data_IF_255941116370
#
_entry.id   IF_255941116370
#
_cell.length_a   1.000
_cell.length_b   1.000
_cell.length_c   1.000
_cell.angle_alpha   90.00
_cell.angle_beta   90.00
_cell.angle_gamma   90.00
#
_symmetry.space_group_name_H-M   'P 1'
#
loop_
_entity.id
_entity.type
_entity.pdbx_description
1 polymer ?
#
# COMPACT_ATOMS: atom_id res chain seq x y z
N UNK A 1 -13.55 -8.33 -14.12
CA UNK A 1 -14.12 -8.31 -12.61
C UNK A 1 -15.61 -8.58 -12.92
N UNK A 2 -16.40 -9.73 -12.32
CA UNK A 2 -17.50 -9.93 -12.23
C UNK A 2 -18.64 -9.17 -11.58
N UNK A 3 -19.46 -8.23 -12.21
CA UNK A 3 -20.13 -7.16 -11.55
C UNK A 3 -20.72 -7.45 -9.91
N UNK A 4 -20.20 -7.36 -9.35
CA UNK A 4 -20.84 -7.52 -8.07
C UNK A 4 -22.46 -7.13 -7.50
N UNK A 5 -22.89 -5.95 -8.09
CA UNK A 5 -23.65 -5.43 -8.32
C UNK A 5 -24.56 -5.94 -9.27
N UNK A 6 -24.68 -6.48 -9.87
CA UNK A 6 -25.42 -7.29 -10.88
C UNK A 6 -26.42 -8.38 -10.04
N UNK A 7 -25.21 -9.01 -9.26
CA UNK A 7 -25.40 -9.96 -8.54
C UNK A 7 -26.06 -9.85 -7.56
N UNK A 8 -25.70 -8.94 -6.43
CA UNK A 8 -27.00 -8.49 -5.60
C UNK A 8 -28.22 -8.32 -6.06
N UNK A 9 -27.58 -7.74 -6.94
CA UNK A 9 -29.53 -7.02 -7.26
C UNK A 9 -30.59 -8.69 -7.98
N UNK A 10 -29.78 -9.42 -8.19
CA UNK A 10 -30.31 -11.30 -8.52
C UNK A 10 -30.41 -11.71 -7.26
N UNK A 11 -29.62 -11.53 -5.95
CA UNK A 11 -30.06 -12.19 -4.68
C UNK A 11 -31.09 -11.53 -4.24
N UNK A 12 -30.82 -10.02 -4.06
CA UNK A 12 -32.25 -9.36 -3.59
C UNK A 12 -32.97 -9.84 -3.83
N UNK A 13 -33.83 -9.82 -5.55
CA UNK A 13 -35.01 -10.18 -6.31
C UNK A 13 -35.35 -11.82 -6.06
N UNK A 14 -34.45 -12.31 -6.20
CA UNK A 14 -34.62 -13.99 -5.45
C UNK A 14 -35.18 -14.00 -4.12
N UNK A 15 -34.58 -13.27 -3.18
CA UNK A 15 -35.20 -13.10 -2.19
C UNK A 15 -36.52 -12.38 -1.80
N UNK A 16 -37.02 -11.65 -2.40
CA UNK A 16 -37.88 -11.18 -2.55
C UNK A 16 -39.20 -12.13 -3.17
N UNK A 17 -38.86 -12.70 -4.13
CA UNK A 17 -39.24 -13.88 -4.73
C UNK A 17 -39.61 -15.06 -3.56
N UNK A 18 -39.45 -14.74 -2.28
CA UNK A 18 -39.29 -15.83 -1.29
C UNK A 18 -38.25 -17.14 -1.60
N UNK A 19 -37.54 -16.77 -2.48
CA UNK A 19 -36.22 -18.20 -2.86
C UNK A 19 -35.46 -17.88 -2.03
N UNK A 20 -35.07 -17.75 -0.27
CA UNK A 20 -34.27 -17.68 0.73
C UNK A 20 -33.01 -18.75 0.58
N UNK A 21 -33.25 -19.77 -0.01
CA UNK A 21 -32.03 -20.37 0.09
C UNK A 21 -31.27 -19.83 -1.21
N UNK A 22 -31.37 -19.27 -1.67
CA UNK A 22 -30.49 -18.34 -2.76
C UNK A 22 -29.09 -17.49 -2.53
N UNK A 23 -29.17 -17.65 -1.13
CA UNK A 23 -28.31 -16.50 -0.47
C UNK A 23 -27.61 -17.15 0.51
N UNK A 24 -26.48 -18.12 0.36
CA UNK A 24 -25.51 -18.69 0.79
C UNK A 24 -25.18 -17.67 1.84
N UNK A 25 -24.60 -18.23 2.98
CA UNK A 25 -23.70 -17.54 3.90
C UNK A 25 -22.33 -17.11 3.35
N UNK A 26 -21.44 -17.88 2.29
CA UNK A 26 -20.52 -17.54 1.73
C UNK A 26 -20.40 -16.23 0.88
N UNK A 27 -21.43 -16.13 0.11
CA UNK A 27 -22.29 -15.36 -0.57
C UNK A 27 -22.06 -13.71 -0.16
N UNK A 28 -22.20 -13.44 1.65
CA UNK A 28 -23.13 -12.42 2.35
C UNK A 28 -20.94 -12.27 2.93
N UNK A 29 -19.96 -13.38 3.28
CA UNK A 29 -18.71 -12.81 3.03
C UNK A 29 -18.48 -12.13 2.36
N UNK A 30 -18.23 -12.73 1.07
CA UNK A 30 -17.42 -12.12 0.33
C UNK A 30 -18.13 -10.67 -0.60
N UNK A 31 -19.60 -10.34 -0.25
CA UNK A 31 -20.00 -9.17 -0.33
C UNK A 31 -19.18 -8.28 1.08
N UNK A 32 -19.58 -8.66 1.42
CA UNK A 32 -18.53 -7.72 2.77
C UNK A 32 -16.80 -7.54 2.38
N UNK A 33 -16.11 -8.31 2.21
CA UNK A 33 -14.98 -8.53 1.43
C UNK A 33 -15.15 -7.73 0.42
N UNK A 34 -16.11 -7.35 -0.51
CA UNK A 34 -15.41 -6.50 -1.52
C UNK A 34 -15.90 -5.33 -1.47
N UNK A 35 -16.78 -4.86 -0.33
CA UNK A 35 -17.41 -3.89 -0.08
C UNK A 35 -16.21 -2.98 0.90
N UNK A 36 -15.89 -3.75 1.77
CA UNK A 36 -14.17 -2.80 2.44
C UNK A 36 -13.19 -2.91 1.51
N UNK A 37 -13.38 -3.85 0.12
CA UNK A 37 -12.59 -3.15 -0.60
C UNK A 37 -12.80 -1.92 -1.69
N UNK A 38 -13.76 -1.71 -1.82
CA UNK A 38 -14.51 -1.05 -2.67
C UNK A 38 -14.11 0.93 -1.92
N UNK A 39 -14.40 0.43 -0.58
CA UNK A 39 -14.38 1.74 0.78
C UNK A 39 -13.16 1.77 0.70
N UNK A 40 -12.56 0.29 0.47
CA UNK A 40 -10.71 0.74 0.65
C UNK A 40 -9.91 1.88 -0.50
N UNK A 41 -10.38 1.08 -1.86
CA UNK A 41 -9.96 2.05 -3.08
C UNK A 41 -10.81 3.35 -3.31
N UNK A 42 -12.00 3.44 -3.02
CA UNK A 42 -13.01 4.07 -3.47
C UNK A 42 -13.01 6.00 -3.92
N UNK A 43 -12.63 6.64 -4.38
CA UNK A 43 -13.25 8.26 -4.53
C UNK A 43 -14.41 7.90 -3.33
N UNK A 44 -14.44 9.49 -2.79
CA UNK A 44 -15.94 9.29 -2.37
C UNK A 44 -17.45 9.44 -3.07
N UNK A 45 -16.86 9.58 -4.67
CA UNK A 45 -18.12 9.16 -5.40
C UNK A 45 -18.61 7.69 -5.74
N UNK A 46 -17.79 6.72 -5.26
CA UNK A 46 -17.43 5.69 -5.35
C UNK A 46 -18.50 5.01 -4.09
N UNK A 47 -18.04 5.43 -3.12
CA UNK A 47 -18.25 5.06 -1.56
C UNK A 47 -20.12 5.62 -1.72
N UNK A 48 -20.05 6.82 -2.21
CA UNK A 48 -21.96 7.32 -2.50
C UNK A 48 -22.30 6.04 -3.28
N UNK A 49 -22.03 6.13 -4.05
CA UNK A 49 -22.99 4.84 -4.67
C UNK A 49 -23.16 3.51 -4.07
N UNK A 50 -21.71 2.63 -3.56
CA UNK A 50 -21.92 1.69 -2.56
C UNK A 50 -23.10 2.08 -2.22
N UNK A 51 -23.20 2.82 -1.46
CA UNK A 51 -24.01 3.49 -0.21
C UNK A 51 -25.32 3.18 -1.01
N UNK A 52 -26.05 4.15 -1.98
CA UNK A 52 -27.27 3.73 -2.80
C UNK A 52 -27.63 2.45 -3.07
N UNK A 53 -26.74 2.03 -3.62
CA UNK A 53 -26.76 0.26 -4.21
C UNK A 53 -26.88 -0.62 -2.58
N UNK A 54 -26.62 -0.03 -1.51
CA UNK A 54 -26.55 -1.36 -0.49
C UNK A 54 -28.48 -0.62 0.00
N UNK A 55 -28.35 0.22 0.39
CA UNK A 55 -29.56 1.24 1.11
C UNK A 55 -30.88 0.50 -0.16
N UNK A 56 -30.87 0.53 -1.44
CA UNK A 56 -32.04 0.14 -2.16
C UNK A 56 -32.16 -1.58 -1.82
N UNK A 57 -30.89 -2.49 -1.84
CA UNK A 57 -30.60 -3.72 -1.90
C UNK A 57 -31.71 -4.25 -0.31
N UNK A 58 -30.80 -3.36 0.59
CA UNK A 58 -31.59 -3.42 1.62
C UNK A 58 -32.65 -3.14 2.14
N UNK A 59 -33.93 -2.09 1.60
CA UNK A 59 -34.59 -1.83 1.37
C UNK A 59 -35.67 -3.14 0.98
N UNK A 60 -35.00 -3.64 0.33
CA UNK A 60 -35.95 -4.75 -1.06
C UNK A 60 -35.69 -5.71 -0.07
N UNK A 61 -34.93 -6.10 0.35
CA UNK A 61 -34.67 -7.53 1.62
C UNK A 61 -35.57 -7.40 2.50
N UNK A 62 -35.68 -6.08 3.67
CA UNK A 62 -36.33 -5.84 4.64
C UNK A 62 -37.83 -5.49 4.16
N UNK A 63 -38.80 -4.98 3.09
CA UNK A 63 -39.79 -5.51 2.68
C UNK A 63 -40.15 -6.67 2.53
N UNK A 64 -39.38 -7.49 1.69
CA UNK A 64 -40.25 -8.77 1.51
C UNK A 64 -39.72 -10.09 3.30
N UNK A 65 -39.26 -9.10 4.53
CA UNK A 65 -38.95 -9.85 4.82
C UNK A 65 -40.04 -10.27 6.08
N UNK A 66 -39.96 -11.29 7.14
CA UNK A 66 -41.24 -11.60 7.92
C UNK A 66 -41.23 -10.26 8.86
N UNK A 67 -42.20 -9.99 9.31
CA UNK A 67 -42.78 -8.53 10.37
C UNK A 67 -41.58 -8.56 11.84
N UNK A 68 -41.85 -9.75 12.15
CA UNK A 68 -40.53 -10.11 13.39
C UNK A 68 -39.02 -9.62 13.41
N UNK A 69 -39.04 -9.87 11.94
CA UNK A 69 -37.53 -9.27 11.46
C UNK A 69 -37.38 -7.56 11.26
N UNK A 70 -38.44 -7.48 10.91
CA UNK A 70 -38.79 -5.83 10.52
C UNK A 70 -38.58 -5.08 11.63
N UNK A 71 -39.55 -5.92 12.38
CA UNK A 71 -39.77 -4.75 13.98
C UNK A 71 -38.41 -5.31 14.43
N UNK A 72 -37.35 -6.18 14.58
CA UNK A 72 -36.41 -6.31 14.90
C UNK A 72 -35.14 -5.39 14.19
N UNK A 73 -35.24 -4.70 13.68
CA UNK A 73 -34.70 -4.10 12.49
C UNK A 73 -35.04 -2.31 12.49
N UNK A 74 -36.05 -2.58 13.09
CA UNK A 74 -37.19 -0.95 13.19
C UNK A 74 -36.37 -0.80 14.57
N UNK A 75 -35.81 -1.71 15.91
CA UNK A 75 -35.66 -1.50 16.97
C UNK A 75 -37.08 -1.53 17.55
N UNK A 76 -38.37 -1.82 17.24
CA UNK A 76 -39.81 -2.03 18.04
C UNK A 76 -39.84 -3.83 18.29
N UNK A 77 -39.42 -4.19 18.39
CA UNK A 77 -39.16 -6.17 18.88
C UNK A 77 -39.01 -6.08 20.02
N UNK A 78 -39.37 -6.79 20.86
CA UNK A 78 -39.22 -7.21 22.27
C UNK A 78 -37.28 -7.55 22.94
N UNK A 79 -36.94 -7.36 23.47
CA UNK A 79 -35.96 -7.06 24.06
C UNK A 79 -35.37 -8.54 23.86
N UNK A 80 -36.06 -9.67 24.17
CA UNK A 80 -35.92 -11.01 24.52
C UNK A 80 -36.48 -11.93 23.25
N UNK A 81 -36.79 -11.18 21.94
CA UNK A 81 -36.78 -11.50 20.85
C UNK A 81 -35.70 -12.16 20.49
N UNK A 82 -35.42 -13.21 19.61
CA UNK A 82 -34.33 -14.31 19.19
C UNK A 82 -34.01 -13.09 17.67
N UNK A 83 -35.14 -12.81 17.00
CA UNK A 83 -34.38 -11.58 16.08
C UNK A 83 -34.06 -10.41 16.09
N UNK A 84 -34.41 -9.58 17.12
CA UNK A 84 -33.24 -8.99 18.01
C UNK A 84 -32.27 -9.19 18.79
N UNK A 85 -32.11 -10.07 19.19
CA UNK A 85 -30.85 -10.89 19.39
C UNK A 85 -29.61 -11.05 18.24
N UNK A 86 -30.47 -11.75 17.31
CA UNK A 86 -29.79 -11.76 16.24
C UNK A 86 -29.27 -10.64 15.09
N UNK A 87 -30.11 -10.02 15.29
CA UNK A 87 -29.87 -8.71 14.44
C UNK A 87 -28.42 -7.40 15.33
N UNK A 88 -28.84 -7.15 16.73
CA UNK A 88 -27.58 -6.60 17.36
C UNK A 88 -26.55 -7.36 17.66
N UNK A 89 -26.47 -9.16 17.24
CA UNK A 89 -25.09 -9.62 17.11
C UNK A 89 -24.74 -9.41 15.91
N UNK A 90 -25.18 -9.53 14.66
CA UNK A 90 -25.03 -8.71 13.16
C UNK A 90 -24.57 -7.42 13.48
N UNK A 91 -24.93 -6.60 13.70
CA UNK A 91 -24.69 -4.87 14.05
C UNK A 91 -23.23 -5.28 14.33
N UNK A 92 -22.95 -5.74 15.74
CA UNK A 92 -22.08 -6.18 16.55
C UNK A 92 -20.42 -6.31 15.59
N UNK A 93 -21.16 -7.88 15.11
CA UNK A 93 -20.31 -8.12 14.05
C UNK A 93 -20.01 -7.78 12.76
N UNK A 94 -20.28 -6.83 12.24
CA UNK A 94 -20.24 -5.69 11.34
C UNK A 94 -19.69 -4.51 11.99
N UNK A 95 -19.88 -4.31 13.10
CA UNK A 95 -19.08 -3.32 13.04
C UNK A 95 -17.45 -3.35 13.63
N UNK A 96 -17.62 -4.97 14.24
CA UNK A 96 -15.59 -5.14 14.67
C UNK A 96 -15.14 -5.68 13.43
N UNK A 97 -15.91 -6.01 12.56
CA UNK A 97 -15.15 -6.30 10.95
C UNK A 97 -14.70 -4.99 10.19
N UNK A 98 -16.14 -3.82 10.23
CA UNK A 98 -15.32 -2.74 9.77
C UNK A 98 -14.31 -1.76 10.43
N UNK A 99 -13.77 -2.16 11.89
CA UNK A 99 -13.21 -1.53 13.21
C UNK A 99 -11.89 -2.48 12.52
N UNK A 100 -11.70 -3.70 12.43
CA UNK A 100 -11.23 -4.82 12.12
C UNK A 100 -10.15 -3.99 10.63
N UNK A 101 -11.11 -3.72 9.65
CA UNK A 101 -10.23 -3.08 8.08
C UNK A 101 -9.81 -1.85 8.38
N UNK A 102 -10.27 -0.63 9.45
CA UNK A 102 -9.79 0.47 9.41
C UNK A 102 -8.48 0.09 9.89
N UNK A 103 -8.26 -0.73 11.08
CA UNK A 103 -7.01 -0.74 12.21
C UNK A 103 -6.01 -1.40 10.76
N UNK A 104 -6.37 -2.43 10.35
CA UNK A 104 -5.65 -2.78 9.14
C UNK A 104 -5.04 -1.84 8.15
N UNK A 105 -5.74 -0.83 7.78
CA UNK A 105 -5.58 0.29 6.61
C UNK A 105 -4.71 0.98 7.44
N UNK A 106 -5.01 1.39 8.79
CA UNK A 106 -4.00 2.51 9.83
C UNK A 106 -2.36 1.84 9.65
N UNK A 107 -2.47 0.04 10.07
CA UNK A 107 -1.10 0.01 9.74
C UNK A 107 -0.60 0.34 8.52
N UNK A 108 -1.20 0.01 7.37
CA UNK A 108 -1.13 0.11 6.03
C UNK A 108 -0.25 1.53 6.00
N UNK A 109 -1.45 2.61 6.42
CA UNK A 109 -0.62 4.02 6.62
C UNK A 109 0.74 4.65 6.97
N UNK A 110 0.79 3.62 7.84
CA UNK A 110 2.39 4.38 8.95
C UNK A 110 3.15 3.02 7.98
N UNK A 111 3.35 2.18 7.21
CA UNK A 111 3.75 1.45 6.62
C UNK A 111 4.16 2.20 5.50
N UNK A 112 3.34 2.88 4.54
CA UNK A 112 3.30 3.25 3.46
C UNK A 112 4.22 4.85 3.64
N UNK A 113 3.63 5.86 4.98
CA UNK A 113 4.71 6.91 5.53
C UNK A 113 5.99 6.32 5.51
N UNK A 114 6.16 4.91 6.73
CA UNK A 114 7.62 4.67 6.36
C UNK A 114 8.54 4.37 5.35
N UNK A 115 8.00 3.37 4.25
CA UNK A 115 8.61 3.46 2.93
C UNK A 115 9.07 4.54 2.25
N UNK A 116 8.36 6.00 1.93
CA UNK A 116 8.47 7.06 1.85
C UNK A 116 8.70 7.87 2.46
N UNK A 117 9.62 7.70 3.69
CA UNK A 117 10.33 8.52 4.47
C UNK A 117 11.95 8.58 3.92
N UNK A 118 12.19 9.98 3.95
CA UNK A 118 13.68 10.33 2.65
C UNK A 118 14.59 9.56 3.05
N UNK A 119 14.64 9.22 4.39
CA UNK A 119 15.89 7.69 5.13
C UNK A 119 15.26 6.95 4.52
N UNK A 120 14.61 6.18 4.39
CA UNK A 120 14.46 4.70 3.85
C UNK A 120 14.33 4.41 2.28
N UNK A 121 13.70 5.82 1.69
CA UNK A 121 12.89 5.69 0.13
C UNK A 121 14.27 5.23 -1.04
N UNK A 122 15.30 6.02 -0.35
CA UNK A 122 16.78 5.06 -1.17
C UNK A 122 16.97 3.84 -1.66
N UNK A 123 17.09 3.56 -0.33
CA UNK A 123 16.95 1.45 -0.04
C UNK A 123 15.57 0.77 -0.68
N UNK A 124 14.20 1.47 -0.04
CA UNK A 124 13.54 0.54 -0.85
C UNK A 124 13.91 0.47 -2.42
N UNK A 125 13.91 1.75 -2.60
CA UNK A 125 14.00 1.74 -4.61
C UNK A 125 15.24 1.31 -5.35
N UNK A 126 16.31 1.52 -4.34
CA UNK A 126 17.64 0.34 -4.56
C UNK A 126 17.51 -1.46 -4.53
N UNK A 127 16.26 -1.56 -3.96
CA UNK A 127 16.28 -2.94 -3.69
C UNK A 127 14.90 -3.28 -4.54
N UNK A 128 14.15 -2.76 -4.57
CA UNK A 128 12.88 -2.76 -6.26
C UNK A 128 13.45 -3.24 -7.37
N UNK A 129 14.68 -2.96 -7.27
CA UNK A 129 15.52 -3.14 -8.78
C UNK A 129 16.22 -4.23 -8.74
N UNK A 130 16.67 -4.94 -7.82
CA UNK A 130 17.73 -6.38 -8.09
C UNK A 130 17.47 -6.24 -5.82
N UNK A 131 17.74 -7.79 -5.81
CA UNK A 131 18.34 -8.14 -4.40
C UNK A 131 19.83 -7.78 -4.52
N UNK A 132 20.31 -6.91 -3.07
CA UNK A 132 21.79 -6.54 -2.73
C UNK A 132 22.03 -7.12 -1.63
N UNK A 133 23.22 -7.05 -1.56
CA UNK A 133 24.44 -7.62 0.22
C UNK A 133 24.80 -5.82 0.36
N UNK A 134 25.04 -5.88 1.56
CA UNK A 134 24.81 -4.30 2.61
C UNK A 134 25.90 -3.71 1.84
N UNK A 135 27.14 -4.32 1.30
CA UNK A 135 28.21 -3.30 -0.06
C UNK A 135 27.95 -3.13 -0.74
N UNK A 136 27.31 -3.63 -1.55
CA UNK A 136 26.90 -2.99 -3.23
C UNK A 136 25.36 -2.09 -2.87
N UNK A 137 24.30 -1.97 -1.91
CA UNK A 137 23.70 -1.02 -1.31
C UNK A 137 24.40 0.15 -1.16
N UNK A 138 25.58 0.27 0.02
CA UNK A 138 26.42 1.03 -0.26
C UNK A 138 26.66 1.60 -0.92
N UNK A 139 27.07 1.22 -2.00
CA UNK A 139 28.22 1.68 -3.22
C UNK A 139 26.47 1.98 -3.73
N UNK A 140 25.34 1.54 -4.27
CA UNK A 140 24.48 2.30 -4.76
C UNK A 140 23.99 3.59 -4.07
N UNK A 141 23.87 4.02 -2.55
CA UNK A 141 23.31 4.85 -2.43
C UNK A 141 24.61 5.88 -1.50
N UNK A 142 25.49 5.52 -1.99
CA UNK A 142 26.94 6.88 -1.98
C UNK A 142 27.08 6.48 -0.22
N UNK A 143 26.87 5.41 0.41
CA UNK A 143 26.55 5.33 1.77
C UNK A 143 27.60 4.51 2.53
N UNK A 144 28.04 4.41 4.28
CA UNK A 144 28.92 4.30 4.57
C UNK A 144 28.13 2.70 5.07
N UNK A 145 28.75 1.46 5.21
CA UNK A 145 28.35 0.39 5.04
C UNK A 145 27.75 0.17 6.83
N UNK A 146 28.40 0.50 7.58
CA UNK A 146 27.23 0.60 8.63
C UNK A 146 26.07 1.27 9.07
N UNK A 147 25.89 2.19 8.14
CA UNK A 147 25.21 3.59 8.22
C UNK A 147 23.54 2.63 7.06
N UNK A 148 24.34 1.71 6.28
CA UNK A 148 23.11 0.81 5.48
C UNK A 148 23.11 0.02 6.37
N UNK A 149 23.85 -0.91 7.10
CA UNK A 149 23.49 -1.79 7.87
C UNK A 149 22.63 -1.71 9.00
N UNK A 150 22.37 -0.22 9.64
CA UNK A 150 21.55 0.10 10.77
C UNK A 150 20.20 0.58 9.69
N UNK A 151 20.11 1.38 8.97
CA UNK A 151 19.12 1.45 8.20
C UNK A 151 18.41 0.03 7.69
N UNK A 152 18.85 -1.23 7.06
CA UNK A 152 18.72 -2.17 6.95
C UNK A 152 17.88 -3.12 7.92
N UNK A 153 18.29 -2.95 9.03
CA UNK A 153 18.14 -3.33 10.65
C UNK A 153 16.22 -2.40 10.78
N UNK A 154 16.63 -1.71 10.04
CA UNK A 154 15.23 -0.77 10.55
C UNK A 154 13.83 -1.01 9.44
N UNK A 155 14.42 -1.81 8.29
CA UNK A 155 13.90 -1.95 7.48
C UNK A 155 13.62 -3.16 7.89
N UNK A 156 13.64 -4.17 8.53
CA UNK A 156 13.30 -5.36 8.86
C UNK A 156 13.11 -6.14 9.96
N UNK A 157 12.99 -5.04 10.72
CA UNK A 157 12.17 -4.79 12.22
C UNK A 157 10.75 -4.01 11.89
N UNK A 158 10.50 -3.69 10.37
CA UNK A 158 9.37 -2.91 10.26
C UNK A 158 8.51 -3.95 9.26
N UNK A 159 9.55 -5.06 8.93
CA UNK A 159 8.83 -6.29 7.31
C UNK A 159 8.80 -5.73 6.00
N UNK A 160 9.57 -4.25 5.87
CA UNK A 160 9.76 -4.05 4.50
C UNK A 160 10.78 -4.62 3.75
N UNK A 161 11.94 -5.08 4.24
CA UNK A 161 12.92 -6.38 3.84
C UNK A 161 13.10 -7.27 4.82
N UNK A 162 13.55 -8.51 4.03
CA UNK A 162 13.75 -9.80 4.60
C UNK A 162 15.90 -9.88 4.00
N UNK A 163 16.27 -11.22 4.94
CA UNK A 163 17.45 -11.24 3.96
C UNK A 163 17.71 -12.61 4.41
N UNK A 164 18.24 -13.13 3.13
CA UNK A 164 19.41 -14.78 3.16
C UNK A 164 20.58 -14.57 3.28
N UNK A 165 21.27 -15.91 3.54
CA UNK A 165 22.33 -15.70 4.02
C UNK A 165 22.75 -16.56 2.27
N UNK A 166 24.02 -16.12 1.61
CA UNK A 166 24.29 -16.90 0.48
C UNK A 166 26.11 -16.61 0.66
N UNK A 167 26.23 -17.82 1.21
CA UNK A 167 27.86 -18.25 1.45
C UNK A 167 28.17 -17.21 2.10
N UNK A 168 29.02 -16.48 2.00
CA UNK A 168 29.80 -15.24 3.81
C UNK A 168 29.08 -14.05 3.40
N UNK A 169 28.28 -13.77 2.57
CA UNK A 169 27.37 -12.61 2.40
C UNK A 169 25.79 -12.45 3.00
N UNK A 170 25.09 -11.54 3.18
CA UNK A 170 23.60 -11.47 3.38
C UNK A 170 23.58 -10.35 2.29
N UNK A 171 21.88 -11.48 2.18
CA UNK A 171 21.38 -10.71 0.36
C UNK A 171 20.30 -10.31 0.77
N UNK A 172 20.19 -8.83 1.11
CA UNK A 172 18.79 -8.29 1.09
C UNK A 172 17.54 -8.32 0.11
N UNK A 173 16.56 -8.26 0.76
CA UNK A 173 15.25 -8.49 -0.60
C UNK A 173 14.18 -7.40 -0.08
N UNK A 174 13.21 -7.06 -0.74
CA UNK A 174 12.18 -6.51 -0.02
C UNK A 174 10.70 -7.69 -0.09
N UNK A 175 9.84 -7.55 0.82
CA UNK A 175 9.14 -8.59 1.35
C UNK A 175 7.83 -8.34 0.05
N UNK A 176 7.22 -9.39 -0.25
CA UNK A 176 5.94 -9.02 -1.77
C UNK A 176 5.18 -8.46 -0.62
N UNK A 177 5.24 -7.69 0.31
CA UNK A 177 3.70 -6.88 0.77
C UNK A 177 4.67 -5.34 0.45
N UNK A 178 5.82 -5.14 0.74
CA UNK A 178 6.67 -3.93 0.39
C UNK A 178 6.83 -3.86 -1.16
N UNK A 179 7.83 -4.57 -1.79
CA UNK A 179 7.11 -4.55 -3.32
C UNK A 179 5.76 -3.93 -3.73
N UNK A 180 4.93 -4.29 -3.50
CA UNK A 180 3.26 -4.20 -3.90
C UNK A 180 3.13 -2.75 -3.47
N UNK A 181 3.45 -2.87 -2.32
CA UNK A 181 3.20 -0.82 -1.79
C UNK A 181 3.80 -0.34 -2.52
N UNK A 182 5.13 -0.37 -2.57
CA UNK A 182 6.25 0.64 -3.64
C UNK A 182 5.47 0.72 -4.59
N UNK A 183 5.70 -0.01 -5.67
CA UNK A 183 4.97 -0.31 -7.13
C UNK A 183 3.52 0.71 -6.85
N UNK A 184 2.85 0.05 -6.06
CA UNK A 184 1.19 0.72 -5.93
C UNK A 184 1.47 2.51 -5.88
N UNK A 185 2.94 3.11 -5.18
CA UNK A 185 2.78 4.60 -4.70
C UNK A 185 3.53 5.00 -5.42
N UNK A 186 3.74 4.60 -6.83
CA UNK A 186 4.55 4.74 -8.04
C UNK A 186 6.32 4.97 -7.39
N UNK A 187 6.98 4.36 -6.70
CA UNK A 187 8.00 4.15 -6.68
C UNK A 187 9.04 3.08 -7.93
N UNK A 188 9.56 4.33 -8.65
CA UNK A 188 10.47 3.34 -9.46
C UNK A 188 11.82 2.75 -8.99
N UNK A 189 12.44 1.68 -9.48
CA UNK A 189 13.25 1.42 -9.21
C UNK A 189 14.41 1.98 -9.39
N UNK A 190 15.60 2.28 -8.72
CA UNK A 190 16.90 3.03 -9.10
C UNK A 190 17.38 2.57 -10.67
N UNK A 191 16.98 2.85 -11.58
CA UNK A 191 17.23 2.64 -12.92
C UNK A 191 18.78 1.92 -12.73
N UNK A 192 19.31 1.34 -13.13
CA UNK A 192 20.57 0.46 -13.46
C UNK A 192 21.26 1.33 -14.71
N UNK A 193 20.07 2.68 -15.16
CA UNK A 193 21.04 3.55 -15.46
C UNK A 193 21.76 4.82 -15.16
N UNK A 194 23.44 4.48 -14.96
CA UNK A 194 24.31 5.60 -14.71
C UNK A 194 23.80 6.04 -13.70
N UNK A 195 24.13 5.78 -12.07
CA UNK A 195 24.62 6.14 -11.31
C UNK A 195 25.18 7.58 -11.41
N UNK A 196 24.75 8.92 -11.33
CA UNK A 196 26.33 9.86 -11.47
C UNK A 196 27.35 9.52 -10.43
N UNK A 197 28.17 8.15 -10.62
CA UNK A 197 29.68 8.15 -9.88
C UNK A 197 30.40 9.57 -9.84
N UNK A 198 30.01 10.06 -8.10
CA UNK A 198 31.04 10.50 -8.38
C UNK A 198 32.72 10.38 -8.92
N UNK A 199 33.26 10.93 -10.04
CA UNK A 199 34.32 10.04 -10.28
C UNK A 199 35.03 9.67 -9.34
N UNK A 200 35.60 8.50 -9.75
CA UNK A 200 36.73 8.11 -8.87
C UNK A 200 37.97 9.15 -8.46
N UNK A 201 37.92 9.41 -7.03
CA UNK A 201 39.11 10.30 -7.00
C UNK A 201 40.23 10.85 -7.47
N UNK A 202 40.88 9.39 -7.99
CA UNK A 202 41.76 9.26 -9.22
C UNK A 202 41.11 10.19 -10.64
N UNK A 203 40.04 9.95 -10.83
CA UNK A 203 39.24 10.72 -12.37
C UNK A 203 39.28 12.09 -11.87
N UNK A 204 38.86 12.55 -10.53
CA UNK A 204 39.08 13.88 -10.11
C UNK A 204 40.33 14.62 -10.51
N UNK A 205 41.46 13.45 -9.49
CA UNK A 205 42.39 14.25 -9.86
C UNK A 205 43.07 14.63 -11.01
N UNK A 206 43.12 13.43 -11.88
CA UNK A 206 43.49 13.98 -13.41
C UNK A 206 42.69 14.48 -13.76
N UNK A 207 41.23 15.09 -13.96
CA UNK A 207 40.42 16.09 -14.24
C UNK A 207 41.18 17.28 -14.10
N UNK A 208 41.32 17.48 -12.93
CA UNK A 208 42.27 18.49 -11.85
C UNK A 208 43.45 18.96 -12.68
N UNK A 209 44.23 18.00 -12.96
CA UNK A 209 45.54 18.02 -13.42
C UNK A 209 45.98 18.68 -14.72
N UNK A 210 44.87 17.84 -15.93
CA UNK A 210 44.27 18.08 -16.98
C UNK A 210 43.48 19.51 -17.74
N UNK A 211 42.98 19.83 -16.12
CA UNK A 211 42.39 21.21 -16.38
C UNK A 211 43.69 22.22 -16.39
N UNK A 212 44.50 22.14 -15.40
CA UNK A 212 46.20 23.19 -15.51
C UNK A 212 46.87 22.83 -16.64
N UNK A 213 46.27 22.01 -17.57
CA UNK A 213 47.60 22.02 -18.77
C UNK A 213 46.62 22.66 -19.80
N UNK A 214 44.94 23.10 -19.46
CA UNK A 214 44.40 24.04 -20.55
C UNK A 214 44.93 25.02 -20.25
N UNK A 215 44.68 25.65 -22.03
CA UNK A 215 44.59 27.06 -21.94
C UNK A 215 43.34 27.70 -21.35
N UNK A 216 44.18 29.32 -20.85
CA UNK A 216 42.62 29.57 -20.02
C UNK A 216 41.73 29.56 -20.35
N UNK A 217 41.31 30.54 -21.65
CA UNK A 217 40.07 30.14 -22.28
C UNK A 217 39.46 28.77 -22.37
N UNK A 218 39.94 27.97 -22.11
CA UNK A 218 39.27 26.92 -22.23
C UNK A 218 38.80 26.05 -20.49
N UNK A 219 39.33 26.81 -19.50
CA UNK A 219 39.22 25.88 -18.41
C UNK A 219 38.07 26.51 -17.85
N UNK A 220 37.29 27.20 -18.56
CA UNK A 220 35.73 27.58 -18.04
C UNK A 220 34.90 26.59 -18.69
N UNK A 221 35.40 26.21 -19.69
CA UNK A 221 33.91 25.26 -19.99
C UNK A 221 33.90 23.68 -19.76
N UNK A 222 35.24 23.32 -18.71
CA UNK A 222 34.80 22.43 -17.85
C UNK A 222 34.31 22.26 -15.95
N UNK A 223 33.44 23.47 -15.81
CA UNK A 223 32.38 23.21 -14.73
C UNK A 223 31.07 22.14 -14.73
N UNK A 224 31.67 21.38 -14.42
CA UNK A 224 31.09 19.90 -14.29
C UNK A 224 29.81 20.27 -13.25
N UNK A 225 28.41 20.28 -13.67
CA UNK A 225 27.45 20.56 -13.20
C UNK A 225 26.91 19.82 -11.86
N UNK A 226 27.67 20.58 -11.47
CA UNK A 226 27.77 20.15 -10.01
C UNK A 226 27.20 21.15 -9.18
N UNK A 227 26.99 22.41 -9.12
CA UNK A 227 26.36 23.47 -8.40
C UNK A 227 25.46 24.13 -8.68
N UNK A 228 24.41 23.00 -9.34
CA UNK A 228 23.11 23.97 -9.76
C UNK A 228 22.39 23.75 -8.64
N UNK A 229 22.28 22.76 -7.61
CA UNK A 229 22.00 23.01 -6.42
C UNK A 229 21.93 23.50 -5.10
N UNK A 230 23.17 24.22 -5.32
CA UNK A 230 23.81 25.26 -4.15
C UNK A 230 22.90 26.49 -3.89
N UNK A 231 22.43 27.08 -5.40
CA UNK A 231 21.59 28.31 -5.54
C UNK A 231 20.24 28.58 -5.20
N UNK A 232 19.45 27.49 -4.90
CA UNK A 232 18.32 27.69 -4.47
C UNK A 232 17.82 27.38 -2.93
N UNK A 233 18.84 27.16 -2.43
CA UNK A 233 18.65 27.69 -0.54
C UNK A 233 19.31 28.48 -0.19
N UNK A 234 19.62 29.76 -0.85
CA UNK A 234 19.87 31.34 -0.20
C UNK A 234 18.76 32.01 -0.95
#
# INVERSE_FOLDING_TARGET
MTDIWGFMDAASNRFAEGRAEAVRSGTLTALADRIAEALGSASRADAEEAQARLEMVFARMLGASPTATRRAVNGTAAAESPEAAAFALGQIGFAHAVAARVASKRVEDGFVRFIRSKTVEGYVRALLGKELHNRALADALGKDEAEVSRVIGRLQANGVCDSRKEGNRRINFLTPAAEAVARDIGMGAIGTGRFHRTPPREVVRVMEQKRDELPAHLRHSLVLVADADAREAA
#
